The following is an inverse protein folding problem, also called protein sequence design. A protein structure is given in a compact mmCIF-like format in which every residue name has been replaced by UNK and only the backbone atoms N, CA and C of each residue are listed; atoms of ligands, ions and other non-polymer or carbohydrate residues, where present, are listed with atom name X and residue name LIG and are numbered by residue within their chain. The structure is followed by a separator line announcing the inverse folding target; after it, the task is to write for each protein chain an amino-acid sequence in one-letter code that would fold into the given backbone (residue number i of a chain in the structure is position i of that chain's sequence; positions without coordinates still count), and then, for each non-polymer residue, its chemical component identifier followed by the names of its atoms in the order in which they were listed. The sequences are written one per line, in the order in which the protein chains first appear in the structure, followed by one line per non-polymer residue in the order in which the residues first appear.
data_IF_831251129548
#
_entry.id   IF_831251129548
#
_cell.length_a   1.000
_cell.length_b   1.000
_cell.length_c   1.000
_cell.angle_alpha   90.00
_cell.angle_beta   90.00
_cell.angle_gamma   90.00
#
_symmetry.space_group_name_H-M   'P 1'
#
loop_
_entity.id
_entity.type
_entity.pdbx_description
1 polymer ?
#
# COMPACT_ATOMS: atom_id res chain seq x y z
N UNK A 1 15.08 15.61 -1.00
CA UNK A 1 14.36 14.96 -2.37
C UNK A 1 13.86 13.61 -1.35
N UNK A 2 11.92 14.36 -0.89
CA UNK A 2 11.46 13.41 0.30
C UNK A 2 11.07 12.13 -1.14
N UNK A 3 11.27 10.84 0.13
CA UNK A 3 10.94 9.53 0.14
C UNK A 3 10.20 9.01 1.29
N UNK A 4 9.01 8.46 1.32
CA UNK A 4 8.31 7.75 1.83
C UNK A 4 8.14 6.38 2.03
N UNK A 5 8.09 5.35 3.25
CA UNK A 5 7.77 4.32 3.12
C UNK A 5 6.66 4.32 4.08
N UNK A 6 5.37 3.72 3.39
CA UNK A 6 4.20 3.01 4.88
C UNK A 6 4.06 1.89 5.27
N UNK A 7 4.15 1.55 6.54
CA UNK A 7 3.98 0.27 7.10
C UNK A 7 2.86 0.36 8.11
N UNK A 8 2.24 -0.42 8.39
CA UNK A 8 1.05 -0.84 8.44
C UNK A 8 1.43 -2.14 9.83
N UNK A 9 1.76 -2.04 10.60
CA UNK A 9 2.03 -2.97 11.97
C UNK A 9 3.74 -3.60 11.31
N UNK A 10 3.50 -4.46 10.28
CA UNK A 10 4.56 -5.29 9.88
C UNK A 10 4.91 -5.12 8.86
N UNK A 11 6.61 -4.86 8.26
CA UNK A 11 7.04 -4.14 7.04
C UNK A 11 8.63 -3.51 7.24
N UNK A 12 8.89 -3.89 5.76
CA UNK A 12 10.46 -3.61 5.99
C UNK A 12 10.50 -2.31 6.19
N UNK A 13 11.94 -1.29 6.94
CA UNK A 13 12.19 -0.16 7.41
C UNK A 13 12.88 0.24 5.85
N UNK A 14 13.13 1.11 5.41
CA UNK A 14 13.51 1.55 4.51
C UNK A 14 14.77 2.89 4.73
N UNK A 15 16.18 2.63 4.31
CA UNK A 15 17.04 3.63 5.47
C UNK A 15 17.07 4.87 4.13
N UNK A 16 16.37 5.24 3.30
CA UNK A 16 16.65 5.67 2.70
C UNK A 16 15.28 6.70 2.21
N UNK A 17 14.05 6.41 3.42
CA UNK A 17 13.06 6.81 3.37
C UNK A 17 12.62 7.53 4.31
N UNK A 18 11.84 8.28 4.92
CA UNK A 18 10.98 8.68 6.00
C UNK A 18 9.66 7.25 6.03
N UNK A 19 9.99 6.55 7.20
CA UNK A 19 8.74 5.57 7.72
C UNK A 19 8.04 5.82 8.71
N UNK A 20 7.15 5.79 8.11
CA UNK A 20 5.82 5.82 8.67
C UNK A 20 4.97 4.86 8.85
N UNK A 21 4.61 4.35 10.50
CA UNK A 21 4.40 3.11 11.01
C UNK A 21 3.05 3.33 11.93
N UNK A 22 1.49 3.55 12.04
CA UNK A 22 1.06 3.93 13.27
C UNK A 22 0.88 3.00 14.02
N UNK A 23 1.82 1.68 14.16
CA UNK A 23 1.93 1.14 15.38
C UNK A 23 2.84 0.64 15.82
N UNK A 24 4.19 1.61 15.85
CA UNK A 24 5.50 1.73 15.74
C UNK A 24 5.64 1.29 17.20
N UNK A 25 6.43 0.89 18.04
CA UNK A 25 6.97 0.29 19.28
C UNK A 25 7.69 1.67 19.77
N UNK A 26 8.14 2.08 21.11
CA UNK A 26 9.18 2.81 21.24
C UNK A 26 10.72 2.30 21.02
N UNK A 27 10.63 1.21 20.76
CA UNK A 27 11.75 0.52 20.46
C UNK A 27 12.47 0.95 18.63
N UNK A 28 11.71 1.32 18.27
CA UNK A 28 11.56 1.78 16.49
C UNK A 28 12.66 3.30 16.52
N UNK A 29 12.33 3.91 17.68
CA UNK A 29 12.40 5.08 18.00
C UNK A 29 12.65 6.30 16.95
N UNK A 30 13.89 6.42 16.47
CA UNK A 30 14.39 7.16 15.22
C UNK A 30 13.96 6.78 13.94
N UNK A 31 13.69 5.80 13.90
CA UNK A 31 13.88 5.10 12.43
C UNK A 31 12.48 5.48 11.92
N UNK A 32 11.61 5.78 12.76
CA UNK A 32 10.03 5.23 12.75
C UNK A 32 9.34 6.08 13.02
N UNK A 33 8.06 7.22 12.40
CA UNK A 33 7.19 7.87 12.56
C UNK A 33 6.25 6.76 12.98
N UNK A 34 5.71 7.64 14.06
CA UNK A 34 4.57 6.71 15.11
C UNK A 34 3.60 7.38 14.25
N UNK A 35 2.99 7.66 13.43
CA UNK A 35 1.44 8.49 12.90
C UNK A 35 0.41 8.02 11.81
N UNK A 36 -0.36 8.39 11.87
CA UNK A 36 -1.15 7.82 10.51
C UNK A 36 -0.60 7.84 9.30
N UNK A 37 -1.00 7.01 8.49
CA UNK A 37 -0.70 6.69 7.25
C UNK A 37 -1.41 7.42 6.20
N UNK A 38 -3.18 7.22 6.52
CA UNK A 38 -4.00 7.94 6.09
C UNK A 38 -4.64 9.56 5.33
N UNK A 39 -3.35 9.65 5.91
CA UNK A 39 -3.17 11.48 5.86
C UNK A 39 -1.60 11.88 6.27
N UNK A 40 -0.92 12.37 4.72
CA UNK A 40 0.60 12.71 5.40
C UNK A 40 0.55 13.87 5.64
N UNK A 41 -0.24 15.21 5.27
CA UNK A 41 -0.07 16.86 5.64
C UNK A 41 0.69 16.82 6.71
N UNK A 42 0.75 16.15 7.48
CA UNK A 42 1.97 16.66 8.87
C UNK A 42 3.10 16.17 8.72
N UNK A 43 3.71 15.56 7.64
CA UNK A 43 5.09 15.10 7.14
C UNK A 43 5.32 15.65 5.86
N UNK A 44 5.02 15.73 4.86
CA UNK A 44 4.95 15.71 3.36
C UNK A 44 4.00 17.09 2.77
N UNK A 45 4.38 17.81 2.34
CA UNK A 45 3.69 18.98 1.15
C UNK A 45 3.15 18.16 0.14
N UNK A 46 2.19 18.92 -0.36
CA UNK A 46 1.72 18.75 -1.95
C UNK A 46 2.71 18.39 -3.16
N UNK A 47 2.78 17.80 -3.85
CA UNK A 47 4.10 17.64 -4.90
C UNK A 47 5.26 17.72 -4.57
N UNK A 48 5.64 17.36 -3.43
CA UNK A 48 7.27 16.98 -2.89
C UNK A 48 7.59 15.73 -2.86
N UNK A 49 7.20 14.27 -2.64
CA UNK A 49 7.38 13.40 -2.79
C UNK A 49 7.94 12.81 -4.26
N UNK A 50 9.14 12.38 -4.37
CA UNK A 50 9.48 11.52 -5.28
C UNK A 50 9.16 9.71 -5.22
N UNK A 51 9.29 9.69 -3.98
CA UNK A 51 8.71 8.32 -3.80
C UNK A 51 8.13 8.03 -2.83
N UNK A 52 7.09 7.19 -3.07
CA UNK A 52 5.43 6.73 -1.92
C UNK A 52 5.68 5.27 -2.13
N UNK A 53 6.45 4.57 -1.03
CA UNK A 53 5.93 3.22 -0.95
C UNK A 53 5.46 2.63 0.03
N UNK A 54 4.26 1.66 -0.37
CA UNK A 54 3.11 1.27 0.36
C UNK A 54 2.78 -0.14 -0.04
N UNK A 55 3.72 -1.09 0.48
CA UNK A 55 3.66 -2.51 0.23
C UNK A 55 2.61 -3.15 1.80
N UNK A 56 2.04 -4.33 1.41
CA UNK A 56 0.64 -4.47 1.89
C UNK A 56 0.09 -3.12 3.11
N UNK A 57 -0.72 -2.44 2.77
CA UNK A 57 -0.95 -1.11 3.37
C UNK A 57 -2.48 -1.22 3.18
N UNK A 58 -2.81 -0.54 1.90
CA UNK A 58 -3.76 -0.50 1.11
C UNK A 58 -5.04 -1.68 1.27
N UNK A 59 -4.60 -2.69 1.71
CA UNK A 59 -5.85 -3.75 2.00
C UNK A 59 -6.60 -3.39 3.59
N UNK A 60 -5.34 -2.85 4.51
CA UNK A 60 -6.56 -2.48 5.66
C UNK A 60 -6.92 -1.57 5.55
N UNK A 61 -7.15 -0.52 4.50
CA UNK A 61 -7.93 0.21 4.57
C UNK A 61 -9.26 0.67 4.26
N UNK A 62 -10.15 0.96 4.95
CA UNK A 62 -11.63 0.72 4.73
C UNK A 62 -12.37 1.28 3.45
N UNK A 63 -13.06 0.23 2.99
CA UNK A 63 -13.29 0.82 1.26
C UNK A 63 -13.73 1.93 1.42
N UNK A 64 -14.78 2.60 2.48
CA UNK A 64 -15.63 4.30 2.11
C UNK A 64 -14.45 4.74 2.57
N UNK A 65 -12.92 5.01 2.84
CA UNK A 65 -11.70 5.84 3.00
C UNK A 65 -10.82 5.59 1.60
N UNK A 66 -10.64 4.60 1.46
CA UNK A 66 -9.59 4.16 0.58
C UNK A 66 -9.55 5.36 -0.78
N UNK A 67 -10.48 6.17 -1.68
CA UNK A 67 -11.00 6.80 -2.52
C UNK A 67 -9.71 8.32 -1.76
N UNK A 68 -10.43 8.69 -0.69
CA UNK A 68 -9.32 9.85 0.01
C UNK A 68 -8.31 9.43 0.40
N UNK A 69 -7.81 8.56 0.82
CA UNK A 69 -6.83 8.20 1.20
C UNK A 69 -5.30 7.98 -0.07
N UNK A 70 -6.09 7.43 -1.47
CA UNK A 70 -5.30 7.89 -2.48
C UNK A 70 -5.31 9.05 -2.87
N UNK A 71 -6.19 10.01 -3.08
CA UNK A 71 -6.54 11.38 -2.95
C UNK A 71 -5.22 11.80 -2.33
N UNK A 72 -4.68 11.92 -0.82
CA UNK A 72 -4.08 12.36 -0.08
C UNK A 72 -2.94 12.00 -0.78
N UNK A 73 -2.20 10.77 -0.84
CA UNK A 73 -0.82 10.15 -1.21
C UNK A 73 -0.68 10.53 -2.65
N UNK A 74 -1.69 10.84 -3.76
CA UNK A 74 -1.24 10.84 -4.98
C UNK A 74 -0.99 12.72 -4.73
N UNK A 75 -1.60 13.02 -4.38
CA UNK A 75 -1.57 14.53 -4.47
C UNK A 75 0.17 15.32 -3.62
N UNK A 76 0.50 14.42 -2.85
CA UNK A 76 2.05 14.53 -2.39
C UNK A 76 3.20 14.36 -3.09
N UNK A 77 2.52 13.25 -4.38
CA UNK A 77 3.94 13.08 -5.30
C UNK A 77 3.96 14.10 -6.70
N UNK A 78 5.71 14.76 -6.61
CA UNK A 78 5.92 15.58 -7.59
C UNK A 78 5.65 14.86 -9.02
N UNK A 79 5.31 16.02 -9.83
CA UNK A 79 5.69 15.59 -11.33
C UNK A 79 6.89 15.11 -11.57
N UNK A 80 6.79 13.73 -12.30
CA UNK A 80 8.01 12.70 -12.24
C UNK A 80 8.78 11.86 -11.55
N UNK A 81 7.38 11.98 -9.78
CA UNK A 81 7.52 10.95 -9.10
C UNK A 81 6.71 9.65 -9.12
N UNK A 82 7.01 9.06 -8.06
CA UNK A 82 6.15 7.99 -8.20
C UNK A 82 5.83 7.15 -7.17
N UNK A 83 4.73 6.24 -7.19
CA UNK A 83 3.87 5.40 -6.00
C UNK A 83 3.91 4.28 -6.69
N UNK A 84 4.45 3.41 -5.69
CA UNK A 84 4.56 1.86 -5.56
C UNK A 84 3.48 1.10 -4.37
N UNK A 85 2.29 0.80 -4.58
CA UNK A 85 1.35 0.19 -4.06
C UNK A 85 1.78 -1.54 -3.96
N UNK A 86 1.53 -2.33 -3.28
CA UNK A 86 1.57 -3.68 -2.80
C UNK A 86 0.38 -4.28 -2.29
N UNK A 87 -0.05 -5.29 -2.46
CA UNK A 87 -0.82 -6.23 -1.52
C UNK A 87 -1.11 -7.64 -1.85
N UNK A 88 -2.20 -7.96 -1.61
CA UNK A 88 -2.86 -9.37 -2.23
C UNK A 88 -3.58 -9.17 -3.31
N UNK A 89 -3.90 -9.47 -4.31
CA UNK A 89 -4.18 -9.58 -5.45
C UNK A 89 -5.48 -11.02 -5.69
N UNK A 90 -6.86 -10.19 -5.54
CA UNK A 90 -8.15 -11.81 -5.07
C UNK A 90 -8.17 -12.11 -5.88
N UNK A 91 -7.97 -11.67 -7.20
CA UNK A 91 -7.92 -13.10 -8.67
C UNK A 91 -7.00 -14.13 -8.64
N UNK A 92 -5.48 -13.52 -8.62
CA UNK A 92 -4.84 -14.78 -7.94
C UNK A 92 -4.65 -15.81 -6.73
N UNK A 93 -5.25 -15.02 -5.83
CA UNK A 93 -5.46 -15.73 -4.36
C UNK A 93 -6.60 -16.77 -4.40
N UNK A 94 -7.82 -16.49 -5.32
CA UNK A 94 -8.95 -17.51 -5.49
C UNK A 94 -8.02 -18.30 -6.37
N UNK A 95 -7.84 -18.35 -7.48
CA UNK A 95 -7.10 -19.16 -8.33
C UNK A 95 -6.32 -19.97 -7.12
N UNK A 96 -5.46 -19.46 -6.58
CA UNK A 96 -4.72 -20.40 -5.97
C UNK A 96 -5.57 -21.44 -4.93
N UNK A 97 -6.41 -20.98 -4.26
CA UNK A 97 -7.54 -22.00 -3.58
C UNK A 97 -8.01 -22.60 -4.61
N UNK A 98 -8.23 -22.24 -5.88
CA UNK A 98 -8.99 -23.32 -7.19
C UNK A 98 -8.02 -24.47 -7.19
N UNK A 99 -7.31 -24.37 -7.86
CA UNK A 99 -6.11 -25.11 -8.04
C UNK A 99 -5.59 -25.87 -6.37
N UNK A 100 -5.87 -25.79 -5.24
CA UNK A 100 -5.13 -25.97 -4.24
C UNK A 100 -3.85 -25.85 -3.88
N UNK A 101 -3.04 -25.00 -4.53
CA UNK A 101 -2.12 -24.23 -4.25
C UNK A 101 -1.81 -23.88 -2.94
N UNK A 102 -3.02 -23.24 -2.17
CA UNK A 102 -3.10 -22.70 -1.01
C UNK A 102 -4.11 -23.33 -0.05
N UNK A 103 -4.10 -23.80 0.94
CA UNK A 103 -5.44 -24.44 1.93
C UNK A 103 -5.92 -22.83 2.11
N UNK A 104 -7.49 -23.61 3.18
CA UNK A 104 -7.85 -22.36 3.45
C UNK A 104 -7.72 -21.36 4.39
N UNK A 105 -6.89 -22.06 5.27
CA UNK A 105 -6.40 -21.16 6.66
C UNK A 105 -5.18 -20.18 6.12
N UNK A 106 -4.65 -20.41 4.81
CA UNK A 106 -3.49 -19.37 4.59
C UNK A 106 -4.58 -18.59 3.40
N UNK A 107 -5.42 -18.91 2.91
CA UNK A 107 -6.34 -18.02 1.84
C UNK A 107 -7.54 -17.08 3.04
N UNK A 108 -7.77 -17.29 4.18
CA UNK A 108 -8.02 -16.60 4.92
C UNK A 108 -7.22 -15.67 5.61
N UNK A 109 -5.83 -15.89 5.90
CA UNK A 109 -5.48 -15.01 6.25
C UNK A 109 -4.87 -14.02 5.13
N UNK A 110 -4.58 -14.40 4.09
CA UNK A 110 -4.34 -13.58 2.63
C UNK A 110 -5.74 -12.71 2.70
N UNK A 111 -6.66 -12.91 2.61
CA UNK A 111 -8.12 -12.32 2.61
C UNK A 111 -8.34 -11.48 3.59
N UNK A 112 -8.28 -11.89 5.48
CA UNK A 112 -8.87 -11.31 6.49
C UNK A 112 -7.81 -10.68 7.23
N UNK A 113 -6.42 -10.95 6.79
CA UNK A 113 -5.22 -10.33 7.69
C UNK A 113 -5.44 -11.68 8.83
N UNK A 114 -4.00 -11.70 9.03
CA UNK A 114 -3.59 -12.58 10.22
C UNK A 114 -3.96 -12.38 11.34
N UNK A 115 -4.75 -11.57 11.83
CA UNK A 115 -5.67 -11.09 12.71
C UNK A 115 -4.92 -11.75 14.34
N UNK A 116 -3.82 -11.80 14.21
CA UNK A 116 -2.80 -11.67 15.42
C UNK A 116 -2.25 -10.65 16.30
N UNK A 117 -2.96 -9.69 16.03
CA UNK A 117 -3.09 -8.15 16.08
C UNK A 117 -4.69 -7.72 15.97
N UNK A 118 -5.11 -7.07 16.80
CA UNK A 118 -6.49 -6.27 16.97
C UNK A 118 -6.61 -5.26 15.52
N UNK A 119 -5.37 -4.46 14.66
CA UNK A 119 -5.43 -4.04 14.24
C UNK A 119 -5.18 -4.48 12.71
N UNK A 120 -4.79 -5.72 12.49
CA UNK A 120 -4.32 -6.94 11.29
C UNK A 120 -5.62 -7.03 10.84
N UNK A 121 -6.45 -6.62 10.39
CA UNK A 121 -7.81 -6.77 10.27
C UNK A 121 -7.94 -6.57 8.05
N UNK A 122 -7.73 -6.82 7.28
CA UNK A 122 -8.04 -6.23 5.92
C UNK A 122 -9.66 -6.16 6.05
N UNK A 123 -9.80 -4.75 5.23
CA UNK A 123 -10.65 -4.13 4.80
C UNK A 123 -11.58 -4.13 3.77
N UNK A 124 -10.47 -5.02 2.96
CA UNK A 124 -10.61 -4.04 0.96
C UNK A 124 -9.66 -5.38 0.55
N UNK A 125 -9.88 -5.63 -0.78
CA UNK A 125 -9.27 -6.25 -1.71
C UNK A 125 -9.13 -5.60 -3.11
N UNK A 126 -8.40 -5.64 -3.97
CA UNK A 126 -8.12 -5.00 -5.22
C UNK A 126 -7.16 -6.11 -5.88
N UNK A 127 -7.29 -6.16 -7.01
CA UNK A 127 -6.48 -7.13 -7.85
C UNK A 127 -5.37 -5.90 -8.71
N UNK A 128 -4.27 -6.26 -9.30
CA UNK A 128 -3.14 -5.82 -9.60
C UNK A 128 -3.98 -4.96 -10.77
N UNK A 129 -4.97 -5.22 -11.63
CA UNK A 129 -5.66 -4.27 -12.55
C UNK A 129 -6.78 -3.69 -12.28
N UNK A 130 -7.36 -4.05 -10.99
CA UNK A 130 -8.10 -2.90 -10.89
C UNK A 130 -7.64 -1.70 -9.82
N UNK A 131 -6.70 -1.85 -9.39
CA UNK A 131 -5.95 -1.00 -8.65
C UNK A 131 -4.94 -0.04 -9.77
N UNK A 132 -4.13 -0.64 -10.90
CA UNK A 132 -3.74 0.15 -11.80
C UNK A 132 -4.71 0.87 -12.71
N UNK A 133 -6.41 0.28 -13.03
CA UNK A 133 -7.42 1.22 -13.94
C UNK A 133 -8.05 2.17 -12.66
N UNK A 134 -7.55 2.17 -11.57
CA UNK A 134 -8.02 3.11 -10.48
C UNK A 134 -6.87 4.47 -10.20
N UNK A 135 -5.87 4.01 -10.25
CA UNK A 135 -4.25 4.59 -10.53
C UNK A 135 -4.85 6.13 -11.74
N UNK A 136 -4.99 5.07 -12.79
CA UNK A 136 -5.06 5.58 -14.17
C UNK A 136 -6.45 6.60 -14.27
N UNK A 137 -7.34 6.15 -14.24
CA UNK A 137 -8.93 6.90 -14.66
C UNK A 137 -8.71 8.13 -13.40
N UNK A 138 -8.86 7.67 -11.81
CA UNK A 138 -9.05 8.40 -11.16
C UNK A 138 -7.63 9.41 -10.57
N UNK A 139 -6.93 8.89 -10.93
CA UNK A 139 -5.70 10.00 -10.49
C UNK A 139 -4.76 10.38 -11.32
N UNK A 140 -5.02 9.96 -12.82
CA UNK A 140 -4.10 10.41 -13.32
C UNK A 140 -2.63 9.76 -13.58
N UNK A 141 -2.37 8.63 -12.92
CA UNK A 141 -1.17 8.03 -13.12
C UNK A 141 -1.00 7.46 -14.38
N UNK A 142 0.41 7.39 -14.48
CA UNK A 142 0.49 6.06 -15.54
C UNK A 142 1.19 4.84 -15.43
N UNK A 143 0.86 4.24 -15.30
CA UNK A 143 1.64 2.56 -14.92
C UNK A 143 3.00 2.72 -15.69
N UNK A 144 3.46 2.36 -14.83
CA UNK A 144 5.03 2.08 -15.18
C UNK A 144 4.98 0.09 -14.93
N UNK A 145 4.73 -0.21 -14.07
CA UNK A 145 4.89 -1.73 -14.00
C UNK A 145 3.14 -2.28 -12.45
N UNK A 146 3.20 -3.42 -13.53
CA UNK A 146 2.02 -4.13 -13.08
C UNK A 146 2.40 -5.60 -12.88
N UNK A 147 2.62 -5.85 -11.38
CA UNK A 147 2.96 -7.37 -11.62
C UNK A 147 2.77 -8.03 -10.60
N UNK A 148 2.04 -9.73 -10.62
CA UNK A 148 1.53 -10.32 -9.73
C UNK A 148 2.55 -11.70 -9.84
N UNK A 149 3.21 -12.17 -8.67
CA UNK A 149 4.11 -13.40 -8.05
C UNK A 149 3.02 -13.81 -7.43
N UNK A 150 2.80 -15.19 -7.87
CA UNK A 150 1.68 -16.14 -7.31
C UNK A 150 0.11 -15.01 -6.76
N UNK A 151 0.06 -14.38 -5.80
CA UNK A 151 -0.83 -13.97 -4.89
C UNK A 151 -0.89 -12.80 -4.48
N UNK A 152 1.14 -12.14 -4.51
CA UNK A 152 1.12 -10.91 -4.40
C UNK A 152 1.30 -9.73 -5.20
N UNK A 153 0.29 -8.99 -5.70
CA UNK A 153 0.57 -7.75 -6.84
C UNK A 153 1.67 -6.39 -5.96
N UNK A 154 2.26 -5.96 -6.98
CA UNK A 154 2.94 -4.67 -7.06
C UNK A 154 2.79 -3.72 -8.20
N UNK A 155 1.83 -2.46 -7.98
CA UNK A 155 1.81 -1.58 -8.93
C UNK A 155 2.69 -0.50 -9.05
N UNK A 156 3.24 -0.39 -9.78
CA UNK A 156 4.13 1.07 -9.74
C UNK A 156 3.78 2.32 -10.94
N UNK A 157 3.01 3.48 -10.22
CA UNK A 157 2.80 4.20 -11.16
C UNK A 157 3.46 5.75 -11.15
N UNK A 158 3.13 6.19 -12.06
CA UNK A 158 4.11 7.66 -12.07
C UNK A 158 3.05 8.71 -12.42
N UNK A 159 3.06 10.33 -11.55
CA UNK A 159 2.62 11.19 -11.39
C UNK A 159 3.28 11.58 -13.05
N UNK A 160 2.82 11.96 -14.26
CA UNK A 160 3.25 12.79 -15.31
C UNK A 160 2.41 14.19 -15.56
N UNK A 161 1.34 14.41 -15.31
CA UNK A 161 0.66 15.66 -15.75
C UNK A 161 0.37 16.08 -14.63
#
# INVERSE_FOLDING_TARGET
MSKVNLIYGVGDVLHTHININPFAEEADGETIIRDDITNLDNHVDDAELQELIALDVIDYIPMTKVGSVLDNWTNKIRLGGKIVIGGVDLIECCKSVADYSIDIVQANSLIHGEQNRPYLIKRLNFTATSLAEYLEEVFNFTIIKKRVNNYQMIVEARREK
#
